data_IF_120317412768
#
_entry.id   IF_120317412768
#
_cell.length_a   1.000
_cell.length_b   1.000
_cell.length_c   1.000
_cell.angle_alpha   90.00
_cell.angle_beta   90.00
_cell.angle_gamma   90.00
#
_symmetry.space_group_name_H-M   'P 1'
#
loop_
_entity.id
_entity.type
_entity.pdbx_description
1 polymer ?
#
# COMPACT_ATOMS: atom_id res chain seq x y z
N UNK A 1 24.88 -48.25 -17.82
CA UNK A 1 25.32 -47.37 -16.55
C UNK A 1 24.80 -45.86 -17.04
N UNK A 2 23.50 -45.06 -16.59
CA UNK A 2 23.28 -44.22 -17.35
C UNK A 2 22.66 -42.96 -16.37
N UNK A 3 24.01 -42.06 -16.42
CA UNK A 3 24.32 -40.68 -15.82
C UNK A 3 23.06 -40.00 -15.91
N UNK A 4 22.11 -39.81 -15.52
CA UNK A 4 21.11 -38.80 -15.17
C UNK A 4 21.33 -37.33 -15.00
N UNK A 5 22.10 -36.66 -15.76
CA UNK A 5 22.14 -35.08 -15.18
C UNK A 5 20.84 -34.58 -14.86
N UNK A 6 20.34 -34.36 -14.17
CA UNK A 6 19.33 -33.27 -12.80
C UNK A 6 19.85 -31.69 -13.50
N UNK A 7 19.55 -31.08 -14.80
CA UNK A 7 19.84 -29.59 -15.15
C UNK A 7 19.01 -28.74 -13.46
N UNK A 8 19.58 -28.58 -12.24
CA UNK A 8 18.77 -27.23 -12.17
C UNK A 8 18.54 -26.45 -12.57
N UNK A 9 17.45 -25.64 -12.85
CA UNK A 9 17.26 -24.29 -13.46
C UNK A 9 16.97 -23.92 -12.17
N UNK A 10 18.24 -22.96 -12.06
CA UNK A 10 18.28 -21.87 -10.90
C UNK A 10 17.61 -20.86 -11.58
N UNK A 11 16.40 -20.64 -11.15
CA UNK A 11 15.37 -19.59 -11.21
C UNK A 11 16.32 -18.44 -10.89
N UNK A 12 16.72 -17.62 -11.48
CA UNK A 12 16.93 -16.17 -10.87
C UNK A 12 15.63 -15.80 -10.28
N UNK A 13 15.36 -15.25 -9.13
CA UNK A 13 14.58 -14.85 -8.35
C UNK A 13 14.91 -13.05 -9.15
N UNK A 14 14.16 -12.69 -9.44
CA UNK A 14 14.24 -11.17 -9.82
C UNK A 14 13.94 -10.61 -8.82
N UNK A 15 15.12 -10.19 -7.44
CA UNK A 15 15.18 -9.29 -6.43
C UNK A 15 14.50 -8.18 -6.84
N UNK A 16 13.09 -7.31 -5.80
CA UNK A 16 12.33 -6.02 -6.43
C UNK A 16 13.41 -5.41 -5.55
N UNK A 17 13.90 -4.91 -6.57
CA UNK A 17 14.99 -4.04 -5.83
C UNK A 17 14.42 -2.36 -5.56
N UNK A 18 14.27 -2.05 -4.67
CA UNK A 18 13.61 -0.47 -3.32
C UNK A 18 14.39 0.03 -3.88
N UNK A 19 14.11 1.06 -4.14
CA UNK A 19 15.46 2.46 -4.38
C UNK A 19 14.53 3.69 -4.12
N UNK A 20 15.07 4.64 -3.25
CA UNK A 20 14.18 6.15 -3.21
C UNK A 20 14.95 6.81 -4.57
N UNK A 21 13.94 7.35 -5.15
CA UNK A 21 14.29 8.14 -6.31
C UNK A 21 13.67 9.33 -5.68
N UNK A 22 14.15 10.84 -6.47
CA UNK A 22 13.35 12.13 -6.42
C UNK A 22 12.02 12.29 -6.85
N UNK A 23 11.54 12.70 -6.34
CA UNK A 23 9.93 12.92 -6.60
C UNK A 23 10.11 13.54 -7.97
N UNK A 24 9.21 12.15 -9.07
CA UNK A 24 9.05 12.53 -10.40
C UNK A 24 7.96 13.62 -10.93
N UNK A 25 7.24 13.69 -9.92
CA UNK A 25 5.95 14.80 -9.78
C UNK A 25 6.35 16.04 -9.07
N UNK A 26 7.45 16.56 -9.06
CA UNK A 26 8.18 17.82 -8.22
C UNK A 26 7.45 19.36 -8.46
N UNK A 27 6.95 19.22 -9.63
CA UNK A 27 6.61 20.34 -10.73
C UNK A 27 4.67 20.23 -10.58
N UNK A 28 4.11 19.51 -9.89
CA UNK A 28 3.13 19.77 -9.66
C UNK A 28 2.59 19.70 -8.35
N UNK A 29 1.66 20.51 -8.05
CA UNK A 29 1.62 21.66 -7.09
C UNK A 29 0.72 20.75 -5.75
N UNK A 30 0.38 19.12 -5.87
CA UNK A 30 -0.33 18.54 -5.19
C UNK A 30 1.09 17.66 -4.67
N UNK A 31 2.28 18.00 -5.24
CA UNK A 31 3.51 16.79 -5.09
C UNK A 31 4.79 17.59 -4.81
N UNK A 32 4.50 18.86 -4.59
CA UNK A 32 5.66 19.89 -4.44
C UNK A 32 6.30 19.87 -3.08
N UNK A 33 5.47 19.25 -2.17
CA UNK A 33 6.41 18.89 -0.72
C UNK A 33 7.18 17.46 -0.59
N UNK A 34 6.77 16.96 -1.55
CA UNK A 34 7.06 15.27 -1.39
C UNK A 34 9.27 15.21 -2.09
N UNK A 35 9.54 14.64 -1.49
CA UNK A 35 10.92 15.07 -2.27
C UNK A 35 11.72 13.84 -2.03
N UNK A 36 10.66 12.12 -1.46
CA UNK A 36 11.10 10.94 -1.79
C UNK A 36 10.15 10.24 -2.70
N UNK A 37 10.35 9.26 -3.58
CA UNK A 37 9.43 8.63 -4.34
C UNK A 37 10.17 7.35 -4.44
N UNK A 38 9.34 6.07 -3.96
CA UNK A 38 9.63 4.85 -4.27
C UNK A 38 8.31 4.26 -5.46
N UNK A 39 8.57 4.06 -6.36
CA UNK A 39 8.24 2.96 -7.57
C UNK A 39 8.12 1.55 -6.61
N UNK A 40 7.01 1.24 -6.86
CA UNK A 40 6.76 -0.52 -6.30
C UNK A 40 6.10 -1.12 -7.37
N UNK A 41 6.46 -2.15 -7.52
CA UNK A 41 6.12 -2.87 -9.11
C UNK A 41 5.34 -2.76 -10.28
N UNK A 42 5.56 -0.87 -10.28
CA UNK A 42 5.26 -0.68 -11.37
C UNK A 42 3.49 -0.31 -11.35
N UNK A 43 3.00 -0.58 -10.31
CA UNK A 43 1.70 -0.47 -9.96
C UNK A 43 1.34 0.78 -8.52
N UNK A 44 2.10 0.51 -7.49
CA UNK A 44 2.05 1.27 -6.40
C UNK A 44 3.15 2.27 -6.22
N UNK A 45 2.74 3.35 -5.42
CA UNK A 45 3.86 4.54 -5.83
C UNK A 45 3.75 5.10 -3.83
N UNK A 46 4.81 5.26 -3.83
CA UNK A 46 5.46 6.21 -2.19
C UNK A 46 6.32 7.47 -2.73
N UNK A 47 5.45 8.35 -1.88
CA UNK A 47 5.81 9.82 -1.31
C UNK A 47 6.15 10.00 -0.62
N UNK A 48 7.15 10.81 0.11
CA UNK A 48 7.70 11.20 1.28
C UNK A 48 7.96 12.69 1.69
N UNK A 49 8.04 13.12 2.53
CA UNK A 49 8.80 14.35 2.58
C UNK A 49 10.07 14.18 3.14
N UNK A 50 10.88 14.90 3.21
CA UNK A 50 12.35 14.95 3.38
C UNK A 50 12.54 14.86 4.36
N UNK A 51 11.85 15.02 5.89
CA UNK A 51 12.18 14.62 7.11
C UNK A 51 11.82 13.52 7.42
N UNK A 52 10.81 12.71 6.72
CA UNK A 52 11.04 10.95 6.77
C UNK A 52 12.20 10.28 6.48
N UNK A 53 12.61 9.72 7.57
CA UNK A 53 14.06 8.58 7.40
C UNK A 53 13.85 7.57 6.45
N UNK A 54 15.08 7.43 5.14
CA UNK A 54 14.69 6.46 4.56
C UNK A 54 14.42 5.04 4.64
N UNK A 55 15.25 4.73 5.59
CA UNK A 55 14.32 3.29 6.34
C UNK A 55 12.49 3.14 6.68
N UNK A 56 12.24 4.36 6.69
CA UNK A 56 11.17 4.40 7.22
C UNK A 56 10.30 4.12 5.72
N UNK A 57 10.46 4.96 4.67
CA UNK A 57 10.03 5.00 3.07
C UNK A 57 10.29 3.82 2.57
N UNK A 58 11.39 3.29 2.69
CA UNK A 58 12.00 1.42 1.90
C UNK A 58 10.66 0.76 3.18
N UNK A 59 10.36 0.55 4.55
CA UNK A 59 9.49 -0.29 4.78
C UNK A 59 7.82 -0.29 4.59
N UNK A 60 7.77 1.07 4.14
CA UNK A 60 6.39 1.10 3.70
C UNK A 60 6.62 0.49 2.50
N UNK A 61 6.97 1.00 1.26
CA UNK A 61 7.35 0.44 -0.33
C UNK A 61 7.48 -0.90 0.20
N UNK A 62 8.40 -1.67 1.08
CA UNK A 62 8.39 -3.43 1.04
C UNK A 62 7.09 -3.68 1.45
N UNK A 63 6.39 -3.36 2.82
CA UNK A 63 4.96 -3.78 2.96
C UNK A 63 4.17 -3.63 1.77
N UNK A 64 3.98 -2.80 0.97
CA UNK A 64 3.39 -3.03 -0.37
C UNK A 64 3.95 -3.85 -1.33
N UNK A 65 5.34 -4.38 -1.65
CA UNK A 65 5.48 -5.41 -2.13
C UNK A 65 5.23 -6.44 -1.81
N UNK A 66 5.35 -6.88 -0.39
CA UNK A 66 4.67 -7.90 -0.20
C UNK A 66 3.32 -8.45 0.20
N UNK A 67 2.23 -7.50 -0.12
CA UNK A 67 1.21 -7.35 -0.57
C UNK A 67 0.55 -8.11 -1.48
N UNK A 68 1.17 -7.45 -2.27
CA UNK A 68 1.24 -7.24 -3.83
C UNK A 68 1.97 -8.49 -4.59
N UNK A 69 2.81 -9.41 -4.30
CA UNK A 69 3.45 -10.28 -4.52
C UNK A 69 4.20 -11.42 -3.45
N UNK A 70 2.87 -12.48 -2.76
CA UNK A 70 3.29 -13.06 -1.89
C UNK A 70 4.30 -13.91 -2.28
N UNK A 71 4.68 -14.66 -3.49
CA UNK A 71 5.47 -15.48 -3.47
C UNK A 71 6.96 -14.79 -4.01
N UNK A 72 7.51 -13.46 -4.12
CA UNK A 72 8.90 -12.87 -4.33
C UNK A 72 9.30 -13.22 -5.89
N UNK A 73 8.46 -13.13 -6.41
CA UNK A 73 9.23 -13.21 -7.61
C UNK A 73 9.25 -11.95 -8.57
N UNK A 74 8.42 -11.09 -7.96
CA UNK A 74 8.82 -9.86 -8.50
C UNK A 74 7.54 -9.40 -9.58
N UNK A 75 6.67 -10.49 -9.52
CA UNK A 75 5.17 -9.82 -10.15
C UNK A 75 4.16 -9.80 -9.24
N UNK A 76 2.97 -8.64 -9.41
CA UNK A 76 2.19 -8.93 -8.94
C UNK A 76 1.35 -10.04 -8.96
N UNK A 77 0.45 -10.44 -8.03
CA UNK A 77 0.28 -11.89 -8.15
C UNK A 77 -1.23 -11.97 -8.47
N UNK A 78 -2.03 -10.77 -8.86
CA UNK A 78 -3.29 -10.72 -9.37
C UNK A 78 -2.97 -9.59 -10.35
N UNK A 79 -3.02 -10.27 -11.73
CA UNK A 79 -3.11 -9.01 -12.98
C UNK A 79 -3.82 -8.21 -13.20
N UNK A 80 -5.19 -8.50 -12.68
CA UNK A 80 -6.39 -7.12 -12.34
C UNK A 80 -6.15 -6.18 -12.00
N UNK A 81 -5.34 -6.56 -10.36
CA UNK A 81 -5.21 -6.05 -9.49
C UNK A 81 -3.90 -4.95 -10.11
N UNK A 82 -2.92 -5.45 -10.47
CA UNK A 82 -2.05 -4.49 -10.95
C UNK A 82 -2.17 -3.79 -11.91
N UNK A 83 -3.49 -3.57 -12.92
CA UNK A 83 -3.98 -3.08 -14.10
C UNK A 83 -4.56 -1.92 -13.40
N UNK A 84 -5.75 -2.46 -12.45
CA UNK A 84 -6.10 -1.29 -11.74
C UNK A 84 -5.61 0.02 -10.82
N UNK A 85 -4.55 -0.78 -10.26
CA UNK A 85 -3.89 0.16 -9.29
C UNK A 85 -2.94 0.92 -10.03
N UNK A 86 -2.41 0.36 -10.89
CA UNK A 86 -1.62 1.64 -12.04
C UNK A 86 -2.41 2.43 -12.84
N UNK A 87 -3.81 2.29 -13.11
CA UNK A 87 -4.59 3.05 -14.38
C UNK A 87 -4.96 4.07 -13.21
N UNK A 88 -5.44 3.40 -11.71
CA UNK A 88 -5.67 4.59 -11.08
C UNK A 88 -4.49 5.49 -9.91
N UNK A 89 -3.15 5.20 -10.38
CA UNK A 89 -1.77 5.64 -9.32
C UNK A 89 -1.97 5.30 -8.42
N UNK A 90 -2.43 4.24 -7.87
CA UNK A 90 -2.46 4.01 -6.41
C UNK A 90 -0.70 4.44 -5.73
N UNK A 91 -1.22 4.97 -5.08
CA UNK A 91 -0.17 5.83 -4.06
C UNK A 91 -0.10 5.91 -2.36
N UNK A 92 0.64 5.92 -1.94
CA UNK A 92 0.91 5.93 -0.37
C UNK A 92 1.75 7.36 -0.07
N UNK A 93 1.29 8.88 0.35
CA UNK A 93 1.87 9.79 0.88
C UNK A 93 2.12 9.72 2.31
N UNK A 94 3.19 10.27 2.45
CA UNK A 94 3.93 9.48 4.08
C UNK A 94 4.39 11.33 4.95
N UNK A 95 3.66 11.62 5.60
CA UNK A 95 3.76 13.09 5.67
C UNK A 95 4.16 13.36 7.30
N UNK A 96 5.23 13.96 7.43
CA UNK A 96 5.94 13.93 8.86
C UNK A 96 4.92 14.41 10.24
N UNK A 97 3.97 14.92 9.95
CA UNK A 97 2.96 14.62 11.33
C UNK A 97 1.69 15.34 10.61
N UNK A 98 0.12 14.44 11.51
CA UNK A 98 -1.30 14.99 11.36
C UNK A 98 -0.85 16.51 11.13
N UNK A 99 -1.65 17.23 10.06
CA UNK A 99 -2.05 18.36 10.02
C UNK A 99 -1.22 19.31 9.60
N UNK A 100 -0.05 18.78 9.39
CA UNK A 100 1.25 19.74 8.20
C UNK A 100 0.95 20.67 7.07
N UNK A 101 1.82 21.55 6.65
CA UNK A 101 1.69 21.90 5.75
C UNK A 101 1.84 21.09 4.47
N UNK A 102 2.37 20.29 4.51
CA UNK A 102 2.56 19.83 3.04
C UNK A 102 1.10 18.53 2.68
N UNK A 103 0.31 17.91 4.13
CA UNK A 103 -0.56 17.35 3.85
C UNK A 103 -1.26 18.37 3.67
N UNK A 104 -2.30 19.21 3.99
CA UNK A 104 -2.68 19.88 3.83
C UNK A 104 -2.67 20.79 2.13
N UNK A 105 -1.31 21.25 1.57
CA UNK A 105 -1.22 21.19 0.26
C UNK A 105 -1.28 19.95 -0.91
N UNK A 106 -0.95 18.81 -0.16
CA UNK A 106 -1.78 17.72 -0.76
C UNK A 106 -3.21 17.71 -1.07
N UNK A 107 -3.93 17.45 0.12
CA UNK A 107 -5.52 17.10 0.18
C UNK A 107 -6.30 18.60 -0.51
N UNK A 108 -5.28 19.54 -0.64
CA UNK A 108 -6.28 20.34 -1.01
C UNK A 108 -6.33 20.31 -3.07
N UNK A 109 -5.24 19.52 -3.35
CA UNK A 109 -4.81 20.11 -4.83
C UNK A 109 -4.74 18.42 -5.55
N UNK A 110 -4.56 17.49 -4.58
CA UNK A 110 -4.66 16.46 -5.11
C UNK A 110 -5.79 16.07 -6.07
N UNK A 111 -6.74 15.51 -6.76
CA UNK A 111 -7.71 15.17 -7.43
C UNK A 111 -8.32 13.79 -8.01
N UNK A 112 -6.35 13.46 -7.90
CA UNK A 112 -6.85 11.35 -8.28
C UNK A 112 -7.77 10.42 -7.47
N UNK A 113 -7.40 9.25 -7.90
CA UNK A 113 -8.50 8.34 -7.53
C UNK A 113 -7.70 7.43 -6.86
N UNK A 114 -6.00 7.69 -6.56
CA UNK A 114 -5.27 6.93 -6.21
C UNK A 114 -4.88 6.87 -4.61
N UNK A 115 -5.45 7.29 -4.06
CA UNK A 115 -5.57 7.52 -2.48
C UNK A 115 -6.75 7.44 -1.31
N UNK A 116 -6.41 6.52 -0.75
CA UNK A 116 -7.08 6.38 0.31
C UNK A 116 -7.42 6.01 1.61
N UNK A 117 -6.11 6.25 1.86
CA UNK A 117 -5.40 6.18 3.18
C UNK A 117 -4.13 7.21 3.14
N UNK A 118 -3.41 7.56 4.29
CA UNK A 118 -1.97 8.47 4.38
C UNK A 118 -1.05 7.59 5.82
N UNK A 119 -0.09 8.04 5.66
CA UNK A 119 0.98 7.21 6.73
C UNK A 119 1.97 9.18 7.43
N UNK A 120 2.35 8.31 8.90
CA UNK A 120 2.75 9.64 9.30
C UNK A 120 3.54 9.27 10.30
N UNK A 121 4.76 10.14 9.99
CA UNK A 121 6.07 9.32 10.70
C UNK A 121 6.48 8.38 11.27
N UNK A 122 5.38 8.69 12.67
CA UNK A 122 5.23 8.10 14.38
C UNK A 122 4.35 6.97 14.19
N UNK A 123 3.81 6.29 13.05
CA UNK A 123 2.92 5.51 13.13
C UNK A 123 3.79 4.35 12.38
N UNK A 124 4.92 4.46 11.37
CA UNK A 124 5.63 3.60 11.00
C UNK A 124 7.02 3.08 11.99
N UNK A 125 7.15 2.20 12.23
CA UNK A 125 8.16 1.34 12.95
C UNK A 125 8.70 0.05 12.39
N UNK A 126 9.33 -0.19 11.56
CA UNK A 126 9.59 -1.97 11.20
C UNK A 126 10.36 -2.62 12.09
N UNK A 127 10.69 -2.03 13.64
CA UNK A 127 11.23 -2.53 14.66
C UNK A 127 10.35 -3.46 15.57
N UNK A 128 8.91 -3.03 15.44
CA UNK A 128 7.80 -4.12 16.23
C UNK A 128 6.87 -4.94 15.10
N UNK A 129 6.36 -5.64 15.89
CA UNK A 129 5.51 -6.41 15.17
C UNK A 129 4.35 -6.42 14.00
N UNK A 130 4.16 -5.38 13.83
CA UNK A 130 3.05 -4.77 12.66
C UNK A 130 1.55 -4.59 14.27
N UNK A 131 1.66 -4.92 15.36
CA UNK A 131 0.25 -4.88 15.89
C UNK A 131 -0.22 -3.42 15.84
N UNK A 132 -1.85 -3.46 16.09
CA UNK A 132 -2.46 -2.24 15.96
C UNK A 132 -2.11 -0.96 17.10
N UNK A 133 -1.29 0.41 16.78
CA UNK A 133 -1.04 1.23 17.64
C UNK A 133 0.63 1.25 17.50
N UNK A 134 1.31 0.27 16.97
CA UNK A 134 2.59 0.22 17.06
C UNK A 134 2.92 0.28 15.75
N UNK A 135 2.80 0.03 14.48
CA UNK A 135 3.21 0.34 13.27
C UNK A 135 1.79 -0.19 12.30
N UNK A 136 1.23 0.98 11.69
CA UNK A 136 -0.08 1.29 10.91
C UNK A 136 0.99 0.47 9.73
N UNK A 137 1.47 0.57 9.26
CA UNK A 137 2.01 0.98 7.80
C UNK A 137 1.62 -0.71 6.97
N UNK A 138 1.35 -1.84 7.79
CA UNK A 138 0.38 -2.91 6.61
C UNK A 138 -1.06 -2.16 6.52
N UNK A 139 -1.79 -1.82 7.62
CA UNK A 139 -3.07 -1.25 7.80
C UNK A 139 -3.11 -0.47 6.96
N UNK A 140 -2.68 0.86 6.61
CA UNK A 140 -3.20 2.06 5.62
C UNK A 140 -2.66 1.84 4.20
N UNK A 141 -1.32 0.82 3.91
CA UNK A 141 -1.55 0.29 2.72
C UNK A 141 -2.27 -0.57 2.19
N UNK A 142 -2.66 -1.28 3.07
CA UNK A 142 -3.64 -2.31 2.61
C UNK A 142 -4.79 -1.60 2.79
N UNK A 143 -5.16 -0.35 3.08
CA UNK A 143 -6.67 0.03 3.01
C UNK A 143 -6.42 1.00 1.53
N UNK A 144 -5.35 1.25 1.35
CA UNK A 144 -5.06 2.33 -0.68
C UNK A 144 -5.44 0.88 -1.20
N UNK A 145 -4.84 -0.34 -1.39
CA UNK A 145 -4.83 -1.35 -2.09
C UNK A 145 -6.11 -1.91 -2.24
N UNK A 146 -6.77 -2.41 -1.01
CA UNK A 146 -8.04 -2.66 -0.63
C UNK A 146 -9.02 -1.39 -1.50
N UNK A 147 -9.27 0.24 -1.71
CA UNK A 147 -10.10 0.93 -1.82
C UNK A 147 -9.89 1.47 -3.08
N UNK A 148 -8.25 1.05 -3.47
CA UNK A 148 -8.55 2.03 -5.04
C UNK A 148 -8.22 0.47 -5.61
N UNK A 149 -8.08 -0.90 -5.57
CA UNK A 149 -7.77 -1.87 -6.21
C UNK A 149 -9.20 -3.00 -5.93
N UNK A 150 -9.05 -3.54 -5.19
CA UNK A 150 -10.20 -4.38 -4.57
C UNK A 150 -11.50 -4.70 -4.91
N UNK A 151 -12.02 -3.08 -4.22
CA UNK A 151 -13.63 -2.61 -4.58
C UNK A 151 -13.64 -2.87 -5.99
N UNK A 152 -12.85 -2.28 -6.90
CA UNK A 152 -13.62 -2.13 -8.29
C UNK A 152 -13.39 -3.35 -9.03
N UNK A 153 -12.72 -4.16 -8.63
CA UNK A 153 -12.35 -4.71 -9.43
C UNK A 153 -13.32 -6.40 -9.01
N UNK A 154 -13.52 -6.51 -7.50
CA UNK A 154 -14.01 -7.29 -6.70
C UNK A 154 -15.02 -7.33 -6.13
N UNK A 155 -16.15 -6.26 -6.50
CA UNK A 155 -17.15 -5.37 -5.86
C UNK A 155 -17.78 -6.29 -4.81
N UNK A 156 -18.29 -7.87 -5.42
CA UNK A 156 -18.91 -8.70 -4.45
C UNK A 156 -18.23 -9.27 -3.11
N UNK A 157 -17.09 -8.93 -3.33
CA UNK A 157 -16.13 -9.45 -2.35
C UNK A 157 -16.02 -8.83 -1.30
N UNK A 158 -15.30 -7.46 -1.83
CA UNK A 158 -14.92 -6.22 -0.85
C UNK A 158 -15.60 -5.09 -1.28
N UNK A 159 -17.02 -4.59 -1.92
CA UNK A 159 -17.71 -3.73 -1.52
C UNK A 159 -18.15 -3.35 -0.58
N UNK A 160 -17.58 -1.72 -0.70
CA UNK A 160 -17.38 -1.10 1.11
C UNK A 160 -19.66 -0.47 1.11
N UNK A 161 -20.63 -0.55 0.77
CA UNK A 161 -21.95 -0.36 1.09
C UNK A 161 -22.11 -1.68 1.75
N UNK A 162 -23.13 -0.95 3.09
CA UNK A 162 -23.24 -2.47 3.91
C UNK A 162 -24.59 -3.24 2.70
N UNK A 163 -24.62 -4.36 3.35
CA UNK A 163 -24.85 -5.78 2.70
C UNK A 163 -24.64 -5.99 1.66
N UNK A 164 -23.79 -5.54 0.71
CA UNK A 164 -23.13 -5.28 -0.50
C UNK A 164 -22.00 -6.36 -1.24
N UNK A 165 -21.31 -6.67 -0.27
CA UNK A 165 -20.30 -8.10 -0.49
C UNK A 165 -20.11 -8.47 1.24
N UNK A 166 -19.19 -9.67 0.31
CA UNK A 166 -18.89 -10.92 1.67
C UNK A 166 -17.98 -10.07 2.76
N UNK A 167 -17.00 -9.16 2.50
CA UNK A 167 -16.54 -8.53 3.79
C UNK A 167 -17.88 -7.88 4.37
N UNK A 168 -18.31 -6.99 3.84
CA UNK A 168 -19.64 -6.29 4.69
C UNK A 168 -20.32 -7.46 5.43
N UNK A 169 -20.79 -8.72 4.85
CA UNK A 169 -21.94 -9.58 5.78
C UNK A 169 -20.67 -10.09 6.87
N UNK A 170 -19.76 -10.63 6.82
CA UNK A 170 -18.44 -11.04 7.41
C UNK A 170 -18.73 -10.11 8.68
N UNK A 171 -18.53 -8.60 8.33
CA UNK A 171 -18.02 -7.21 9.84
C UNK A 171 -19.63 -7.40 10.28
N UNK A 172 -20.62 -7.27 9.49
CA UNK A 172 -22.22 -7.72 10.08
C UNK A 172 -22.01 -9.05 10.94
N UNK A 173 -21.95 -9.95 10.63
CA UNK A 173 -21.87 -10.81 11.83
C UNK A 173 -20.52 -11.07 13.10
N UNK A 174 -19.70 -10.37 12.52
CA UNK A 174 -18.59 -10.32 13.56
C UNK A 174 -19.04 -9.65 14.58
N UNK A 175 -19.76 -8.47 14.40
CA UNK A 175 -20.34 -7.16 15.02
C UNK A 175 -22.02 -7.89 15.59
N UNK A 176 -22.92 -8.53 15.37
CA UNK A 176 -24.11 -8.72 15.76
C UNK A 176 -23.38 -10.16 16.77
N UNK A 177 -22.37 -10.64 16.21
CA UNK A 177 -21.62 -11.86 17.16
C UNK A 177 -20.82 -11.44 18.33
N UNK A 178 -20.59 -10.59 18.63
CA UNK A 178 -20.01 -10.09 19.95
C UNK A 178 -18.36 -9.91 19.65
N UNK A 179 -17.72 -10.14 18.61
CA UNK A 179 -16.36 -10.61 18.20
C UNK A 179 -15.85 -9.62 18.38
N UNK A 180 -16.46 -8.48 18.01
CA UNK A 180 -15.93 -7.38 18.44
C UNK A 180 -16.52 -5.88 19.24
N UNK A 181 -15.91 -5.46 20.55
CA UNK A 181 -16.62 -4.49 20.73
C UNK A 181 -16.53 -3.16 20.03
N UNK A 182 -17.47 -2.50 19.36
CA UNK A 182 -17.43 -1.22 18.75
C UNK A 182 -18.29 -0.24 19.51
N UNK A 183 -17.24 0.90 19.88
CA UNK A 183 -18.01 2.00 20.39
C UNK A 183 -19.15 3.06 19.66
N UNK A 184 -19.61 2.42 20.76
CA UNK A 184 -21.34 3.56 20.46
C UNK A 184 -20.89 5.08 20.21
N UNK A 185 -20.89 5.54 18.89
CA UNK A 185 -21.01 6.36 18.35
C UNK A 185 -22.20 7.53 18.92
#
# INVERSE_FOLDING_TARGET
>A
MSLFFLAMLLQAQNEVCLEIEPNPNADDDAFECFTKYVNVLDCFEVYAESSIPDFKVLHVAAVAAELLDNDEDGIVDDELLFYELQNRQALMPVFSYDGNACMDNFMDNYDGDGVSAVLWRNEIDPSQPGHWGDDATVEEVLHTINHVGHVSIYPNVFGLAPNSSIISDAMDIARGGQFLEVPNN
#
